data_IF_726537212651
#
_entry.id   IF_726537212651
#
_cell.length_a   1.000
_cell.length_b   1.000
_cell.length_c   1.000
_cell.angle_alpha   90.00
_cell.angle_beta   90.00
_cell.angle_gamma   90.00
#
_symmetry.space_group_name_H-M   'P 1'
#
loop_
_entity.id
_entity.type
_entity.pdbx_description
1 polymer ?
#
# COMPACT_ATOMS: atom_id res chain seq x y z
N UNK A 1 -9.58 17.76 10.53
CA UNK A 1 -9.63 17.37 9.49
C UNK A 1 -9.71 17.57 9.25
N UNK A 2 -9.28 17.19 9.15
CA UNK A 2 -9.40 17.02 8.64
C UNK A 2 -9.92 16.60 8.20
N UNK A 3 -9.70 16.56 8.71
CA UNK A 3 -9.62 16.51 7.87
C UNK A 3 -9.03 15.91 7.82
N UNK A 4 -9.09 16.18 8.16
CA UNK A 4 -8.85 15.86 7.92
C UNK A 4 -8.52 14.97 7.60
N UNK A 5 -8.82 15.01 8.55
CA UNK A 5 -8.91 14.71 8.17
C UNK A 5 -9.20 13.67 8.39
N UNK A 6 -9.11 13.96 8.57
CA UNK A 6 -9.24 13.48 8.07
C UNK A 6 -9.32 12.92 8.52
N UNK A 7 -8.98 12.75 9.00
CA UNK A 7 -8.89 12.38 8.77
C UNK A 7 -8.43 12.28 8.83
N UNK A 8 -8.90 12.47 9.32
CA UNK A 8 -8.23 12.21 9.69
C UNK A 8 -8.24 11.27 10.05
N UNK A 9 -8.14 11.61 10.38
CA UNK A 9 -8.81 11.43 10.34
C UNK A 9 -8.28 10.66 10.64
N UNK A 10 -8.52 11.17 10.63
CA UNK A 10 -8.50 10.62 10.77
C UNK A 10 -7.97 9.77 10.78
N UNK A 11 -8.28 9.89 11.39
CA UNK A 11 -8.01 9.54 11.19
C UNK A 11 -8.16 8.63 11.35
N UNK A 12 -7.66 8.01 11.77
CA UNK A 12 -7.87 7.68 11.96
C UNK A 12 -7.96 6.80 11.86
N UNK A 13 -8.18 7.55 11.46
CA UNK A 13 -9.00 5.82 12.60
C UNK A 13 -9.24 4.81 11.58
N UNK A 14 -9.38 4.84 11.21
CA UNK A 14 -9.94 3.72 11.17
C UNK A 14 -8.67 3.12 11.47
N UNK A 15 -8.07 3.31 10.99
CA UNK A 15 -6.88 2.52 11.12
C UNK A 15 -6.74 1.01 11.84
N UNK A 16 -8.00 1.10 13.24
CA UNK A 16 -7.97 -0.07 13.73
C UNK A 16 -8.33 -1.28 12.85
N UNK A 17 -8.86 -1.11 11.52
CA UNK A 17 -9.33 -2.10 10.37
C UNK A 17 -8.03 -2.52 9.66
N UNK A 18 -7.29 -1.95 9.40
CA UNK A 18 -6.26 -1.67 8.70
C UNK A 18 -6.94 -1.43 7.29
N UNK A 19 -7.75 -0.28 6.98
CA UNK A 19 -7.40 0.06 5.68
C UNK A 19 -7.23 1.53 5.44
N UNK A 20 -6.57 1.65 4.19
CA UNK A 20 -6.03 3.13 4.10
C UNK A 20 -7.16 3.44 2.65
N UNK A 21 -7.21 4.43 2.65
CA UNK A 21 -7.98 5.31 1.31
C UNK A 21 -6.94 6.10 1.25
N UNK A 22 -5.94 6.13 -0.38
CA UNK A 22 -5.43 6.75 -0.57
C UNK A 22 -5.90 7.84 -2.05
N UNK A 23 -6.62 9.54 -1.63
CA UNK A 23 -6.74 10.27 -2.49
C UNK A 23 -5.59 11.25 -3.25
N UNK A 24 -6.08 10.92 -4.80
CA UNK A 24 -4.97 11.93 -5.37
C UNK A 24 -5.20 13.27 -5.49
N UNK A 25 -4.48 14.19 -5.48
CA UNK A 25 -4.63 15.27 -6.09
C UNK A 25 -4.76 15.40 -7.25
N UNK A 26 -3.97 15.22 -8.45
CA UNK A 26 -4.59 14.70 -9.68
C UNK A 26 -5.00 13.30 -10.34
N UNK A 27 -6.27 13.08 -10.61
CA UNK A 27 -6.72 11.80 -10.95
C UNK A 27 -5.39 10.98 -11.58
N UNK A 28 -5.75 9.54 -11.08
CA UNK A 28 -3.83 9.09 -11.87
C UNK A 28 -4.50 7.93 -13.09
N UNK A 29 -3.63 8.02 -14.04
CA UNK A 29 -4.35 7.31 -15.35
C UNK A 29 -3.22 6.05 -14.82
N UNK A 30 -4.14 5.03 -15.28
CA UNK A 30 -3.15 3.78 -15.50
C UNK A 30 -4.16 2.78 -16.37
N UNK A 31 -3.71 2.06 -17.51
CA UNK A 31 -4.08 1.46 -18.69
C UNK A 31 -5.32 1.59 -18.58
N UNK A 32 -5.68 3.02 -19.48
CA UNK A 32 -6.87 3.59 -19.85
C UNK A 32 -7.87 4.25 -18.98
N UNK A 33 -7.87 3.26 -17.49
CA UNK A 33 -8.50 4.19 -16.41
C UNK A 33 -8.30 5.24 -15.86
N UNK A 34 -9.01 5.80 -15.26
CA UNK A 34 -8.63 7.21 -14.18
C UNK A 34 -9.22 7.09 -12.67
N UNK A 35 -8.33 6.77 -11.82
CA UNK A 35 -8.54 6.59 -10.92
C UNK A 35 -8.34 8.23 -9.52
N UNK A 36 -9.55 8.90 -9.33
CA UNK A 36 -9.35 9.85 -8.12
C UNK A 36 -8.73 9.41 -6.43
N UNK A 37 -9.01 7.95 -6.65
CA UNK A 37 -8.99 7.45 -4.96
C UNK A 37 -8.56 5.93 -5.21
N UNK A 38 -7.76 5.26 -4.30
CA UNK A 38 -7.20 3.76 -4.34
C UNK A 38 -7.44 3.12 -2.66
N UNK A 39 -7.92 2.18 -2.64
CA UNK A 39 -8.63 2.12 -1.16
C UNK A 39 -7.77 0.55 -1.37
N UNK A 40 -6.76 0.59 0.03
CA UNK A 40 -6.07 -0.92 -0.07
C UNK A 40 -6.39 -1.47 1.55
N UNK A 41 -6.58 -2.65 1.76
CA UNK A 41 -7.35 -3.47 2.62
C UNK A 41 -6.16 -4.35 3.25
N UNK A 42 -5.31 -3.55 4.04
CA UNK A 42 -4.57 -4.48 4.78
C UNK A 42 -4.81 -5.72 5.14
N UNK A 43 -6.02 -5.24 6.30
CA UNK A 43 -6.44 -6.32 7.29
C UNK A 43 -6.89 -7.34 6.44
N UNK A 44 -7.22 -7.21 5.49
CA UNK A 44 -7.53 -8.78 4.40
C UNK A 44 -6.33 -9.81 4.26
N UNK A 45 -4.92 -9.33 4.20
CA UNK A 45 -3.80 -10.05 3.95
C UNK A 45 -3.18 -10.99 5.14
N UNK A 46 -2.67 -12.46 4.00
CA UNK A 46 -2.36 -13.37 5.29
C UNK A 46 -1.20 -13.16 5.08
N UNK A 47 -0.50 -14.55 6.17
CA UNK A 47 0.89 -14.93 5.27
C UNK A 47 0.79 -15.80 4.21
N UNK A 48 -0.20 -16.16 3.55
CA UNK A 48 0.30 -16.66 2.38
C UNK A 48 0.77 -15.28 1.14
N UNK A 49 -0.43 -14.23 1.54
CA UNK A 49 0.96 -13.18 0.91
C UNK A 49 2.29 -12.86 0.85
N UNK A 50 2.57 -12.91 2.08
CA UNK A 50 3.83 -12.67 2.39
C UNK A 50 4.98 -13.48 1.44
N UNK A 51 4.21 -14.88 2.04
CA UNK A 51 5.48 -15.50 1.19
C UNK A 51 5.44 -15.95 -0.07
N UNK A 52 4.22 -15.14 -0.74
CA UNK A 52 4.34 -15.29 -2.03
C UNK A 52 5.01 -13.96 -2.24
N UNK A 53 4.93 -12.54 -1.89
CA UNK A 53 5.82 -11.48 -2.09
C UNK A 53 7.25 -11.88 -2.15
N UNK A 54 7.61 -12.76 -0.77
CA UNK A 54 8.89 -13.27 -0.93
C UNK A 54 9.35 -14.16 -1.57
N UNK A 55 8.64 -14.60 -2.34
CA UNK A 55 8.96 -15.65 -3.53
C UNK A 55 9.04 -15.32 -4.92
N UNK A 56 8.21 -13.80 -5.35
CA UNK A 56 8.72 -13.16 -6.26
C UNK A 56 9.45 -12.30 -6.23
N UNK A 57 10.02 -11.88 -4.69
CA UNK A 57 11.23 -11.33 -5.28
C UNK A 57 12.48 -11.86 -4.81
N UNK A 58 12.61 -12.90 -4.71
CA UNK A 58 13.50 -14.37 -4.57
C UNK A 58 13.53 -14.53 -6.20
N UNK A 59 12.69 -14.90 -6.85
CA UNK A 59 12.74 -14.95 -8.22
C UNK A 59 13.22 -13.62 -9.10
N UNK A 60 13.24 -12.69 -8.48
CA UNK A 60 13.72 -11.41 -9.47
C UNK A 60 15.66 -11.12 -8.55
N UNK A 61 15.70 -12.27 -8.03
CA UNK A 61 16.79 -12.26 -7.52
C UNK A 61 17.60 -11.08 -6.23
N UNK A 62 16.67 -10.37 -5.77
CA UNK A 62 16.27 -9.90 -4.96
C UNK A 62 16.19 -10.55 -3.22
N UNK A 63 17.14 -10.22 -2.34
CA UNK A 63 16.71 -10.72 -0.77
C UNK A 63 15.66 -9.28 0.15
N UNK A 64 15.01 -10.24 0.99
CA UNK A 64 14.22 -9.03 1.68
C UNK A 64 14.73 -9.39 2.69
N UNK A 65 15.79 -8.75 4.00
CA UNK A 65 16.29 -9.06 5.54
C UNK A 65 15.11 -8.16 5.91
N UNK A 66 14.93 -6.79 6.08
CA UNK A 66 13.34 -6.48 7.00
C UNK A 66 12.33 -5.99 6.06
N UNK A 67 11.30 -7.00 5.67
CA UNK A 67 10.48 -6.31 4.90
C UNK A 67 9.65 -4.80 5.35
N UNK A 68 9.95 -4.58 6.32
CA UNK A 68 9.26 -3.47 6.65
C UNK A 68 10.30 -2.15 6.24
N UNK A 69 11.58 -2.40 6.17
CA UNK A 69 12.31 -1.43 5.82
C UNK A 69 12.82 -1.80 4.16
N UNK A 70 11.66 -2.38 3.22
CA UNK A 70 11.88 -2.67 2.13
C UNK A 70 11.08 -2.34 1.22
N UNK A 71 10.98 -1.61 0.20
CA UNK A 71 10.81 -0.72 -0.42
C UNK A 71 9.44 -1.89 -1.48
N UNK A 72 10.58 -2.25 -2.55
CA UNK A 72 9.85 -3.31 -2.73
C UNK A 72 8.89 -4.62 -1.88
N UNK A 73 9.28 -5.05 -0.76
CA UNK A 73 8.21 -5.53 -0.28
C UNK A 73 7.06 -5.21 0.36
N UNK A 74 7.06 -3.57 0.61
CA UNK A 74 6.06 -2.72 0.83
C UNK A 74 4.71 -2.80 -0.49
N UNK A 75 5.64 -2.30 -1.58
CA UNK A 75 4.99 -1.83 -2.44
C UNK A 75 3.86 -2.95 -3.14
N UNK A 76 4.44 -4.28 -3.23
CA UNK A 76 4.02 -5.63 -3.51
C UNK A 76 2.56 -6.12 -2.25
N UNK A 77 3.03 -5.30 -1.49
CA UNK A 77 2.19 -5.56 0.18
C UNK A 77 0.91 -4.50 -0.40
N UNK A 78 1.14 -3.68 -0.75
CA UNK A 78 0.17 -2.34 -1.20
C UNK A 78 -0.50 -2.89 -2.44
N UNK A 79 0.17 -3.29 -3.37
CA UNK A 79 -0.43 -4.14 -4.55
C UNK A 79 -1.85 -5.23 -4.25
N UNK A 80 -1.64 -6.08 -3.69
CA UNK A 80 -2.12 -6.85 -3.18
C UNK A 80 -3.18 -6.79 -2.19
N UNK A 81 -3.05 -5.82 -1.69
CA UNK A 81 -4.28 -5.08 -0.58
C UNK A 81 -5.36 -4.37 -1.61
N UNK A 82 -4.84 -3.36 -2.76
CA UNK A 82 -5.58 -2.66 -3.79
C UNK A 82 -6.60 -3.21 -3.64
N UNK A 83 -8.02 -2.79 -3.19
CA UNK A 83 -9.35 -3.59 -3.77
C UNK A 83 -9.69 -3.35 -5.41
N UNK A 84 -9.14 -2.05 -6.18
CA UNK A 84 -9.09 -1.89 -7.59
C UNK A 84 -8.59 -2.57 -8.20
N UNK A 85 -7.24 -3.72 -7.74
CA UNK A 85 -6.69 -4.56 -8.59
C UNK A 85 -5.86 -3.79 -9.51
N UNK A 86 -5.34 -3.20 -8.72
CA UNK A 86 -3.70 -2.29 -9.85
C UNK A 86 -2.40 -2.91 -9.30
N UNK A 87 -1.52 -2.96 -9.87
CA UNK A 87 -0.16 -3.66 -9.11
C UNK A 87 0.45 -2.72 -9.37
N UNK A 88 1.98 -3.33 -8.44
CA UNK A 88 3.41 -2.88 -8.44
C UNK A 88 3.60 -1.87 -9.34
N UNK A 89 3.82 -2.61 -10.33
CA UNK A 89 4.05 -1.72 -11.31
C UNK A 89 2.98 -0.33 -11.88
N UNK A 90 1.61 0.09 -11.19
CA UNK A 90 0.92 1.36 -11.24
C UNK A 90 2.12 2.20 -9.70
N UNK A 91 1.97 2.04 -9.00
CA UNK A 91 2.67 2.60 -7.54
C UNK A 91 4.26 2.98 -8.23
N UNK A 92 4.59 1.96 -9.08
CA UNK A 92 5.60 2.88 -9.55
C UNK A 92 5.89 3.73 -10.87
N UNK A 93 5.00 4.39 -10.84
CA UNK A 93 3.90 5.37 -11.79
C UNK A 93 3.61 6.27 -11.48
N UNK A 94 3.17 6.15 -10.13
CA UNK A 94 2.86 7.41 -10.00
C UNK A 94 3.73 8.30 -9.30
N UNK A 95 3.17 9.88 -9.09
CA UNK A 95 4.04 10.91 -8.41
C UNK A 95 4.86 10.20 -6.70
N UNK A 96 6.01 10.29 -6.32
CA UNK A 96 6.41 10.24 -5.59
C UNK A 96 5.71 10.47 -4.49
N UNK A 97 5.26 11.76 -4.46
CA UNK A 97 4.44 11.07 -3.01
C UNK A 97 3.18 11.06 -2.46
N UNK A 98 2.90 10.35 -3.86
CA UNK A 98 1.51 8.95 -3.54
C UNK A 98 2.15 8.10 -3.11
N UNK A 99 3.12 7.83 -4.08
CA UNK A 99 4.06 6.15 -3.89
C UNK A 99 4.43 6.65 -2.68
N UNK A 100 5.54 7.39 -1.75
CA UNK A 100 5.37 7.52 -0.49
C UNK A 100 4.61 7.27 0.85
N UNK A 101 3.53 7.99 0.30
CA UNK A 101 2.12 8.06 1.42
C UNK A 101 1.85 6.41 1.27
N UNK A 102 1.70 5.80 0.06
CA UNK A 102 0.94 4.36 0.18
C UNK A 102 2.04 3.29 0.92
N UNK A 103 3.19 3.41 0.55
CA UNK A 103 4.25 3.10 0.98
C UNK A 103 4.30 3.04 2.76
N UNK A 104 4.58 4.14 3.30
CA UNK A 104 4.47 4.68 4.40
C UNK A 104 3.47 3.97 5.18
N UNK A 105 2.10 3.91 4.78
CA UNK A 105 0.91 3.01 5.17
C UNK A 105 1.00 1.62 5.34
N UNK A 106 1.78 1.08 4.43
CA UNK A 106 1.93 -0.53 4.25
C UNK A 106 2.82 -0.52 5.45
N UNK A 107 4.14 0.18 6.08
CA UNK A 107 4.81 0.11 6.13
C UNK A 107 4.10 0.07 8.17
N UNK A 108 3.23 1.01 8.04
CA UNK A 108 2.57 1.23 9.54
C UNK A 108 2.18 0.07 9.87
N UNK A 109 1.46 -0.09 8.49
CA UNK A 109 0.39 -1.51 9.02
C UNK A 109 1.41 -2.81 9.19
N UNK A 110 2.44 -2.98 8.71
CA UNK A 110 3.26 -4.25 9.03
C UNK A 110 4.13 -4.11 10.73
N UNK A 111 4.30 -2.95 10.81
CA UNK A 111 4.61 -2.82 12.01
C UNK A 111 3.65 -2.82 13.08
N UNK A 112 2.75 -2.51 12.66
CA UNK A 112 0.74 -2.97 13.90
C UNK A 112 0.94 -4.36 14.15
N UNK A 113 0.79 -4.92 12.99
CA UNK A 113 0.44 -6.22 12.72
C UNK A 113 1.58 -7.40 13.41
N UNK A 114 2.71 -6.93 13.78
CA UNK A 114 4.11 -7.63 13.86
C UNK A 114 3.69 -7.29 15.66
N UNK A 115 2.86 -6.73 16.33
CA UNK A 115 3.03 -6.35 17.60
C UNK A 115 2.01 -6.94 18.47
#
# INVERSE_FOLDING_TARGET
>A
MSKDTIVEIEQDGTEEVGAYVHVFKKPFEYQGKSYDQLTFDFGSLTGRDSLAIENELQALGKMVLSPEFSSEFLIRMAARACTENVGSDAMEQMPMRDYNRIRSQARSFLLRSGS
#
